data_IF_428428902881
#
_entry.id   IF_428428902881
#
_cell.length_a   1.000
_cell.length_b   1.000
_cell.length_c   1.000
_cell.angle_alpha   90.00
_cell.angle_beta   90.00
_cell.angle_gamma   90.00
#
_symmetry.space_group_name_H-M   'P 1'
#
loop_
_entity.id
_entity.type
_entity.pdbx_description
1 polymer ?
#
# COMPACT_ATOMS: atom_id res chain seq x y z
N UNK A 1 5.12 -15.32 -24.08
CA UNK A 1 5.33 -13.72 -23.92
C UNK A 1 5.15 -13.25 -22.08
N UNK A 2 5.80 -12.49 -21.85
CA UNK A 2 5.99 -12.44 -20.34
C UNK A 2 5.29 -11.14 -19.99
N UNK A 3 4.10 -10.76 -19.79
CA UNK A 3 2.81 -10.03 -19.49
C UNK A 3 3.66 -8.59 -18.54
N UNK A 4 4.12 -7.84 -19.21
CA UNK A 4 4.36 -6.17 -18.55
C UNK A 4 3.48 -6.22 -17.39
N UNK A 5 3.67 -5.96 -16.02
CA UNK A 5 2.65 -5.09 -14.89
C UNK A 5 3.06 -4.19 -14.72
N UNK A 6 3.91 -3.50 -15.21
CA UNK A 6 5.09 -2.32 -14.18
C UNK A 6 3.98 -1.22 -14.26
N UNK A 7 3.52 -0.53 -15.17
CA UNK A 7 2.18 0.43 -15.45
C UNK A 7 1.48 0.26 -14.19
N UNK A 8 0.53 -1.30 -14.06
CA UNK A 8 -0.19 -1.68 -12.70
C UNK A 8 0.31 -1.16 -11.61
N UNK A 9 1.14 -1.72 -11.24
CA UNK A 9 1.71 -1.78 -9.78
C UNK A 9 2.25 -0.49 -9.80
N UNK A 10 2.74 0.54 -10.28
CA UNK A 10 3.05 2.29 -10.22
C UNK A 10 1.85 2.09 -9.62
N UNK A 11 0.57 2.10 -10.58
CA UNK A 11 -0.66 2.88 -10.79
C UNK A 11 -1.30 2.62 -9.03
N UNK A 12 -0.88 0.95 -8.62
CA UNK A 12 -1.21 0.49 -7.34
C UNK A 12 -0.68 1.69 -6.01
N UNK A 13 0.74 1.70 -6.68
CA UNK A 13 1.40 2.67 -5.78
C UNK A 13 1.23 3.76 -5.57
N UNK A 14 1.07 4.23 -6.55
CA UNK A 14 1.01 5.64 -6.71
C UNK A 14 -1.17 6.09 -5.90
N UNK A 15 -1.68 4.81 -4.93
CA UNK A 15 -2.88 5.69 -4.55
C UNK A 15 -2.77 6.54 -3.62
N UNK A 16 -1.53 5.90 -2.52
CA UNK A 16 -1.13 6.64 -1.61
C UNK A 16 -1.30 8.60 -1.64
N UNK A 17 -0.44 8.71 -2.78
CA UNK A 17 -0.63 10.44 -3.45
C UNK A 17 -1.78 10.74 -3.74
N UNK A 18 -2.12 9.80 -5.17
CA UNK A 18 -3.27 10.31 -5.54
C UNK A 18 -4.88 10.73 -4.20
N UNK A 19 -4.94 9.66 -3.13
CA UNK A 19 -5.85 9.94 -2.41
C UNK A 19 -5.38 10.72 -1.30
N UNK A 20 -4.23 11.40 -1.16
CA UNK A 20 -3.64 12.48 -0.26
C UNK A 20 -4.80 13.75 -0.74
N UNK A 21 -4.95 14.61 0.23
CA UNK A 21 -5.09 15.88 0.20
C UNK A 21 -4.45 16.28 -0.84
N UNK A 22 -3.26 16.71 -0.84
CA UNK A 22 -1.82 17.09 -1.58
C UNK A 22 -1.76 16.50 -3.05
N UNK A 23 -2.44 15.51 -3.13
CA UNK A 23 -2.86 15.21 -4.41
C UNK A 23 -3.77 15.10 -5.07
N UNK A 24 -4.69 14.49 -5.55
CA UNK A 24 -5.39 14.77 -6.25
C UNK A 24 -7.43 14.55 -5.73
N UNK A 25 -6.75 13.77 -4.45
CA UNK A 25 -7.81 13.92 -3.37
C UNK A 25 -9.05 12.61 -3.97
N UNK A 26 -8.62 12.01 -4.50
CA UNK A 26 -9.48 10.54 -4.97
C UNK A 26 -9.70 9.84 -3.59
N UNK A 27 -10.64 9.63 -3.78
CA UNK A 27 -11.33 8.55 -2.59
C UNK A 27 -11.07 7.07 -2.83
N UNK A 28 -10.45 6.56 -1.85
CA UNK A 28 -9.68 4.98 -1.79
C UNK A 28 -10.44 4.33 -2.36
N UNK A 29 -11.47 4.07 -2.47
CA UNK A 29 -12.96 3.08 -3.01
C UNK A 29 -12.40 3.66 -4.72
N UNK A 30 -12.44 4.59 -4.95
CA UNK A 30 -12.36 5.11 -6.53
C UNK A 30 -10.96 4.77 -7.27
N UNK A 31 -10.01 5.03 -6.47
CA UNK A 31 -8.75 4.72 -6.75
C UNK A 31 -8.13 3.22 -6.52
N UNK A 32 -8.85 2.56 -5.86
CA UNK A 32 -8.79 1.16 -5.79
C UNK A 32 -9.87 0.42 -7.12
N UNK A 33 -10.77 1.02 -7.42
CA UNK A 33 -11.79 0.54 -8.89
C UNK A 33 -10.60 0.97 -10.06
N UNK A 34 -9.88 2.61 -10.38
CA UNK A 34 -9.45 2.79 -10.91
C UNK A 34 -8.30 1.66 -11.27
N UNK A 35 -7.34 1.26 -10.52
CA UNK A 35 -6.36 0.67 -10.75
C UNK A 35 -6.86 -0.70 -10.85
N UNK A 36 -7.94 -1.53 -10.77
CA UNK A 36 -8.72 -2.68 -10.69
C UNK A 36 -7.46 -3.73 -9.69
N UNK A 37 -7.73 -3.14 -8.50
CA UNK A 37 -6.45 -3.40 -7.71
C UNK A 37 -7.41 -5.16 -7.10
N UNK A 38 -8.46 -5.66 -7.23
CA UNK A 38 -8.93 -6.87 -7.03
C UNK A 38 -8.42 -7.61 -7.83
N UNK A 39 -8.74 -7.70 -9.30
CA UNK A 39 -8.65 -8.22 -10.69
C UNK A 39 -6.81 -8.66 -10.20
N UNK A 40 -6.31 -7.58 -10.02
CA UNK A 40 -4.75 -7.94 -10.05
C UNK A 40 -4.36 -8.48 -8.84
N UNK A 41 -5.16 -7.94 -7.88
CA UNK A 41 -4.45 -8.47 -6.43
C UNK A 41 -3.64 -10.58 -6.90
N UNK A 42 -3.95 -10.95 -7.64
CA UNK A 42 -3.73 -12.47 -7.74
C UNK A 42 -2.41 -12.77 -8.44
N UNK A 43 -2.27 -11.77 -8.86
CA UNK A 43 -1.02 -11.16 -9.79
C UNK A 43 0.04 -10.83 -9.66
N UNK A 44 0.63 -10.49 -8.07
CA UNK A 44 1.50 -10.33 -7.74
C UNK A 44 1.41 -10.42 -6.44
N UNK A 45 2.93 -9.70 -5.91
CA UNK A 45 3.19 -10.34 -4.63
C UNK A 45 3.71 -8.99 -3.80
N UNK A 46 3.90 -8.68 -2.50
CA UNK A 46 5.36 -7.92 -1.91
C UNK A 46 6.50 -7.64 -2.79
N UNK A 47 6.89 -8.87 -2.60
CA UNK A 47 8.42 -8.49 -3.62
C UNK A 47 8.45 -8.02 -5.03
N UNK A 48 7.19 -7.43 -5.45
CA UNK A 48 6.87 -7.29 -7.13
C UNK A 48 7.18 -5.92 -6.25
N UNK A 49 6.40 -5.21 -5.40
CA UNK A 49 6.01 -3.95 -5.05
C UNK A 49 7.16 -3.39 -4.62
N UNK A 50 7.98 -4.09 -3.85
CA UNK A 50 9.50 -3.84 -3.49
C UNK A 50 10.07 -3.28 -4.34
N UNK A 51 10.20 -4.13 -5.52
CA UNK A 51 11.32 -3.98 -6.85
C UNK A 51 10.91 -2.62 -7.24
N UNK A 52 9.70 -2.38 -7.19
CA UNK A 52 9.30 -0.68 -8.05
C UNK A 52 9.40 0.36 -6.60
N UNK A 53 9.39 -0.14 -5.70
CA UNK A 53 9.81 0.97 -4.73
C UNK A 53 11.55 1.35 -4.73
N UNK A 54 12.09 0.48 -4.61
CA UNK A 54 13.78 0.89 -4.82
C UNK A 54 13.57 1.11 -5.98
N UNK A 55 13.22 1.77 -6.83
CA UNK A 55 13.69 1.85 -8.33
C UNK A 55 12.85 3.61 -7.91
N UNK A 56 11.85 3.60 -7.14
CA UNK A 56 11.19 5.27 -6.84
C UNK A 56 10.88 5.57 -5.94
N UNK A 57 12.03 5.89 -4.85
CA UNK A 57 11.84 6.23 -3.23
C UNK A 57 10.98 7.36 -2.71
N UNK A 58 10.64 8.35 -3.87
CA UNK A 58 9.61 9.11 -3.67
C UNK A 58 7.89 8.43 -3.10
N UNK A 59 8.03 7.03 -3.63
CA UNK A 59 6.62 6.59 -3.31
C UNK A 59 6.50 6.46 -2.09
N UNK A 60 7.55 6.11 -1.61
CA UNK A 60 8.09 5.35 0.20
C UNK A 60 7.62 6.63 1.04
N UNK A 61 7.53 7.86 0.64
CA UNK A 61 7.35 9.35 1.50
C UNK A 61 5.97 9.43 1.05
N UNK A 62 5.47 9.36 0.13
CA UNK A 62 3.97 8.79 0.25
C UNK A 62 3.21 7.95 0.77
N UNK A 63 4.13 7.52 0.63
CA UNK A 63 2.83 6.18 1.75
C UNK A 63 2.95 6.09 3.22
N UNK A 64 4.15 7.19 3.61
CA UNK A 64 4.31 7.53 4.85
C UNK A 64 3.91 8.78 4.78
N UNK A 65 3.16 9.60 4.06
CA UNK A 65 2.17 10.57 4.66
C UNK A 65 0.83 10.18 4.52
N UNK A 66 0.57 9.03 4.01
CA UNK A 66 -0.45 8.26 3.75
C UNK A 66 -0.88 7.90 5.23
N UNK A 67 -0.26 7.23 5.65
CA UNK A 67 -0.53 6.27 7.10
C UNK A 67 -0.97 7.58 8.30
N UNK A 68 0.03 8.31 8.18
CA UNK A 68 -0.02 10.15 9.00
C UNK A 68 -1.20 10.55 8.79
N UNK A 69 -1.45 10.79 7.74
CA UNK A 69 -3.00 11.63 7.34
C UNK A 69 -3.91 10.70 7.78
N UNK A 70 -4.13 9.35 7.74
CA UNK A 70 -5.00 8.91 7.57
C UNK A 70 -6.11 8.47 8.94
N UNK A 71 -7.55 9.17 8.49
CA UNK A 71 -8.19 9.62 9.55
C UNK A 71 -9.14 8.72 10.13
N UNK A 72 -9.15 7.21 9.62
CA UNK A 72 -9.83 6.00 9.83
C UNK A 72 -9.40 5.07 10.79
N UNK A 73 -10.45 4.45 11.63
CA UNK A 73 -10.11 4.03 12.73
C UNK A 73 -10.16 2.55 12.25
N UNK A 74 -9.49 2.29 11.53
CA UNK A 74 -9.14 1.00 10.18
C UNK A 74 -8.57 0.85 10.07
N UNK A 75 -7.98 -0.54 9.17
CA UNK A 75 -6.93 -0.72 8.66
C UNK A 75 -5.63 -1.01 8.88
N UNK A 76 -4.53 -0.20 8.43
CA UNK A 76 -2.78 -0.59 9.24
C UNK A 76 -2.24 0.53 9.19
N UNK A 77 -1.24 1.06 9.57
CA UNK A 77 -0.66 2.13 9.82
C UNK A 77 0.96 1.52 9.72
N UNK A 78 1.57 2.64 9.55
CA UNK A 78 3.15 2.85 8.74
C UNK A 78 3.79 3.61 9.90
N UNK A 79 4.86 2.92 10.13
CA UNK A 79 5.68 4.03 10.70
C UNK A 79 7.19 4.19 10.25
N UNK A 80 7.87 5.35 10.78
CA UNK A 80 9.04 5.77 10.12
C UNK A 80 10.41 4.63 10.20
N UNK A 81 9.94 4.17 11.35
CA UNK A 81 11.24 2.60 11.77
C UNK A 81 10.40 1.25 10.78
N UNK A 82 9.54 1.19 10.02
CA UNK A 82 9.93 0.54 9.42
C UNK A 82 8.80 -0.82 10.42
N UNK A 83 8.36 -0.40 10.66
CA UNK A 83 6.76 -0.71 11.85
C UNK A 83 5.19 -1.07 10.74
N UNK A 84 5.03 -2.09 11.36
CA UNK A 84 3.60 -1.78 10.96
C UNK A 84 2.64 -2.74 11.58
N UNK A 85 1.05 -2.33 12.00
CA UNK A 85 0.33 -2.56 12.35
C UNK A 85 -1.59 -2.56 11.71
N UNK A 86 -2.66 -3.60 12.73
CA UNK A 86 -3.57 -3.19 12.40
C UNK A 86 -3.64 -1.90 13.69
N UNK A 87 -4.64 -0.93 12.54
CA UNK A 87 -5.33 0.31 13.74
C UNK A 87 -5.86 -0.15 14.99
N UNK A 88 -6.99 -0.92 15.13
CA UNK A 88 -7.61 -1.94 16.03
C UNK A 88 -7.55 -2.87 16.79
N UNK A 89 -5.77 -3.48 16.40
CA UNK A 89 -5.13 -4.69 17.11
C UNK A 89 -3.63 -4.43 17.43
N UNK A 90 -3.89 -3.37 18.35
CA UNK A 90 -2.36 -3.22 19.21
C UNK A 90 -2.02 -4.07 19.98
N UNK A 91 -0.20 -3.80 19.57
CA UNK A 91 0.19 -4.86 20.19
C UNK A 91 0.93 -6.21 19.03
N UNK A 92 0.04 -6.14 18.19
CA UNK A 92 0.90 -7.02 16.96
C UNK A 92 1.01 -6.12 15.96
N UNK A 93 2.85 -5.48 16.13
CA UNK A 93 3.40 -5.06 15.15
C UNK A 93 4.32 -5.75 14.85
N UNK A 94 4.85 -5.61 13.19
CA UNK A 94 5.61 -6.21 12.57
C UNK A 94 6.70 -5.14 12.28
N UNK A 95 7.79 -5.52 12.41
CA UNK A 95 9.16 -4.62 12.17
C UNK A 95 9.82 -5.43 11.04
N UNK A 96 9.95 -4.51 10.10
CA UNK A 96 10.82 -5.08 9.46
C UNK A 96 12.16 -4.79 8.68
N UNK A 97 13.20 -5.25 8.12
CA UNK A 97 14.83 -4.46 8.44
C UNK A 97 14.94 -3.41 7.59
N UNK A 98 14.24 -3.25 6.17
CA UNK A 98 13.87 -1.88 5.68
C UNK A 98 12.75 -1.59 5.85
N UNK A 99 12.79 0.31 5.55
CA UNK A 99 11.74 0.86 5.16
C UNK A 99 10.64 0.54 3.53
N UNK A 100 11.32 0.37 2.78
CA UNK A 100 11.53 -0.36 1.52
C UNK A 100 9.70 -1.49 1.97
N UNK A 101 10.97 -2.29 2.72
CA UNK A 101 9.77 -3.61 3.28
C UNK A 101 8.98 -3.27 3.64
N UNK A 102 8.86 -2.43 4.93
CA UNK A 102 7.60 -2.24 5.44
C UNK A 102 6.46 -1.49 4.09
N UNK A 103 6.82 -0.54 3.52
CA UNK A 103 6.30 0.01 2.43
C UNK A 103 5.29 -1.04 1.69
N UNK A 104 6.13 -1.93 1.01
CA UNK A 104 5.46 -2.91 0.44
C UNK A 104 4.53 -3.78 0.93
N UNK A 105 4.61 -3.98 2.37
CA UNK A 105 3.93 -4.90 3.48
C UNK A 105 2.66 -3.94 3.60
N UNK A 106 2.89 -2.49 3.92
CA UNK A 106 1.73 -2.00 4.37
C UNK A 106 1.01 -1.80 2.77
N UNK A 107 1.32 -1.79 2.19
CA UNK A 107 0.52 -1.28 0.99
C UNK A 107 -0.35 -2.26 0.21
N UNK A 108 0.26 -3.80 0.68
CA UNK A 108 -0.53 -5.01 0.04
C UNK A 108 -1.90 -5.15 1.30
N UNK A 109 -1.35 -5.02 2.63
CA UNK A 109 -2.24 -5.36 3.77
C UNK A 109 -3.20 -3.98 3.87
N UNK A 110 -2.93 -2.96 3.71
CA UNK A 110 -3.90 -1.59 3.83
C UNK A 110 -5.07 -2.06 2.83
N UNK A 111 -4.21 -1.76 1.51
CA UNK A 111 -5.48 -2.20 0.39
C UNK A 111 -6.14 -3.41 -0.04
N UNK A 112 -6.06 -4.45 0.59
CA UNK A 112 -6.30 -5.63 0.84
C UNK A 112 -7.56 -5.33 1.72
N UNK A 113 -7.14 -5.13 2.86
CA UNK A 113 -8.52 -4.85 4.11
C UNK A 113 -9.15 -3.62 3.17
N UNK A 114 -9.54 -2.69 2.41
CA UNK A 114 -9.85 -1.63 2.46
C UNK A 114 -11.13 -2.04 1.37
N UNK A 115 -10.38 -3.22 0.39
CA UNK A 115 -10.86 -3.98 -1.25
C UNK A 115 -11.62 -4.65 -0.79
N UNK A 116 -11.69 -5.20 0.57
CA UNK A 116 -12.56 -6.26 1.50
C UNK A 116 -11.71 -7.47 1.10
N UNK A 117 -10.55 -8.07 0.79
CA UNK A 117 -10.38 -9.06 0.03
C UNK A 117 -9.34 -10.18 1.69
N UNK A 118 -10.15 -11.21 1.62
CA UNK A 118 -9.70 -11.53 2.97
C UNK A 118 -8.48 -12.39 2.61
N UNK A 119 -7.17 -11.96 3.96
CA UNK A 119 -6.30 -12.39 3.82
C UNK A 119 -6.38 -14.28 3.71
N UNK A 120 -5.09 -14.61 2.79
CA UNK A 120 -4.98 -16.34 2.98
C UNK A 120 -4.37 -16.60 4.12
N UNK A 121 -4.73 -17.06 4.66
CA UNK A 121 -4.15 -17.84 5.91
C UNK A 121 -2.92 -18.89 5.91
#
# INVERSE_FOLDING_TARGET
MVENHTQDLLAILRIGHETSIRGAGVSLREALSRTRYRELRPQFEESDLLAHLRDHPDLIEEWLLYSEDKRTDGGWYLLQDGTIGQVRRRGEEIRFQSLEQAVAAYVVRELDFWAHLVPRT
#
